data_IF_164210437650
#
_entry.id   IF_164210437650
#
_cell.length_a   1.000
_cell.length_b   1.000
_cell.length_c   1.000
_cell.angle_alpha   90.00
_cell.angle_beta   90.00
_cell.angle_gamma   90.00
#
_symmetry.space_group_name_H-M   'P 1'
#
loop_
_entity.id
_entity.type
_entity.pdbx_description
1 polymer ?
#
# COMPACT_ATOMS: atom_id res chain seq x y z
N UNK A 1 37.16 56.90 61.14
CA UNK A 1 35.97 56.43 60.65
C UNK A 1 35.85 57.28 59.19
N UNK A 2 36.81 56.74 58.41
CA UNK A 2 36.23 57.68 56.54
C UNK A 2 37.29 56.24 56.37
N UNK A 3 38.37 55.51 56.93
CA UNK A 3 39.34 54.46 55.70
C UNK A 3 38.64 53.49 55.75
N UNK A 4 37.73 52.50 56.32
CA UNK A 4 37.62 51.16 56.06
C UNK A 4 36.26 51.28 54.80
N UNK A 5 35.94 52.61 54.37
CA UNK A 5 35.20 52.17 53.04
C UNK A 5 35.27 52.17 51.49
N UNK A 6 37.30 52.57 51.70
CA UNK A 6 37.67 52.37 50.11
C UNK A 6 37.97 50.96 49.50
N UNK A 7 38.21 50.17 50.12
CA UNK A 7 38.98 48.91 50.18
C UNK A 7 37.84 47.06 49.88
N UNK A 8 36.30 47.90 49.70
CA UNK A 8 35.21 47.04 49.53
C UNK A 8 34.58 46.91 48.28
N UNK A 9 35.10 47.75 47.18
CA UNK A 9 35.07 48.22 45.54
C UNK A 9 35.94 47.91 45.03
N UNK A 10 37.50 47.22 45.89
CA UNK A 10 38.26 46.86 45.06
C UNK A 10 38.55 45.21 44.64
N UNK A 11 37.43 44.75 45.30
CA UNK A 11 37.52 42.93 45.62
C UNK A 11 36.10 42.26 44.66
N UNK A 12 35.45 43.40 43.86
CA UNK A 12 34.22 42.58 43.34
C UNK A 12 34.63 42.87 41.62
N UNK A 13 35.93 43.44 41.37
CA UNK A 13 35.90 43.31 39.92
C UNK A 13 37.36 42.79 39.41
N UNK A 14 37.20 41.19 39.57
CA UNK A 14 38.04 39.99 39.12
C UNK A 14 37.95 38.88 39.16
N UNK A 15 36.46 38.42 39.01
CA UNK A 15 35.91 37.41 38.53
C UNK A 15 34.92 37.43 37.71
N UNK A 16 34.93 37.50 36.71
CA UNK A 16 34.31 37.33 35.85
C UNK A 16 34.45 36.26 35.12
N UNK A 17 34.42 35.14 35.06
CA UNK A 17 35.17 33.75 34.95
C UNK A 17 34.14 33.90 33.21
N UNK A 18 34.88 34.53 32.68
CA UNK A 18 34.72 33.76 31.04
C UNK A 18 34.45 32.34 31.25
N UNK A 19 33.27 32.15 31.28
CA UNK A 19 32.64 30.60 30.44
C UNK A 19 32.25 30.56 29.22
N UNK A 20 33.53 30.43 28.66
CA UNK A 20 33.62 29.80 27.29
C UNK A 20 32.77 29.00 26.85
N UNK A 21 31.83 28.83 26.79
CA UNK A 21 31.07 27.47 26.33
C UNK A 21 31.41 26.90 24.71
N UNK A 22 32.43 26.60 24.85
CA UNK A 22 32.51 25.51 23.64
C UNK A 22 31.17 25.32 23.13
N UNK A 23 30.78 25.78 22.30
CA UNK A 23 29.63 24.84 21.21
C UNK A 23 30.56 24.09 21.08
N UNK A 24 30.14 22.47 21.40
CA UNK A 24 30.53 21.35 20.61
C UNK A 24 29.43 21.43 19.69
N UNK A 25 30.43 21.66 18.58
CA UNK A 25 29.65 21.79 16.86
C UNK A 25 29.44 20.18 16.95
N UNK A 26 28.14 19.84 16.89
CA UNK A 26 27.93 18.20 16.78
C UNK A 26 27.76 18.67 15.28
N UNK A 27 28.79 17.48 14.94
CA UNK A 27 29.13 17.57 13.04
C UNK A 27 27.16 17.10 13.03
N UNK A 28 26.74 17.93 12.13
CA UNK A 28 25.42 17.56 11.61
C UNK A 28 26.41 16.43 10.53
N UNK A 29 26.18 15.44 11.14
CA UNK A 29 26.05 14.42 9.46
C UNK A 29 24.84 14.51 8.85
N UNK A 30 25.15 15.12 8.17
CA UNK A 30 24.12 15.32 7.00
C UNK A 30 24.36 13.63 6.08
N UNK A 31 23.07 12.77 6.89
CA UNK A 31 23.03 11.50 6.24
C UNK A 31 22.70 11.78 5.20
N UNK A 32 23.29 11.80 4.26
CA UNK A 32 22.88 11.20 2.70
C UNK A 32 22.56 9.69 2.76
N UNK A 33 21.74 9.90 3.50
CA UNK A 33 21.21 8.19 3.77
C UNK A 33 20.69 7.78 2.69
N UNK A 34 21.20 7.53 1.87
CA UNK A 34 20.37 6.50 0.62
C UNK A 34 19.76 5.54 1.08
N UNK A 35 18.53 5.91 0.76
CA UNK A 35 17.18 4.95 0.80
C UNK A 35 18.05 3.12 0.89
N UNK A 36 17.53 2.83 2.18
CA UNK A 36 18.06 1.61 2.40
C UNK A 36 17.74 0.48 1.68
N UNK A 37 18.28 -0.76 0.90
CA UNK A 37 17.59 -1.81 -0.01
C UNK A 37 16.74 -2.27 0.76
N UNK A 38 15.35 -2.11 0.18
CA UNK A 38 14.28 -2.46 0.99
C UNK A 38 13.03 -3.10 0.12
N UNK A 39 12.78 -4.34 0.72
CA UNK A 39 11.63 -5.22 -0.04
C UNK A 39 10.32 -4.87 0.95
N UNK A 40 9.30 -4.63 0.08
CA UNK A 40 8.14 -4.64 0.70
C UNK A 40 7.15 -5.75 0.26
N UNK A 41 7.34 -7.41 1.39
CA UNK A 41 7.19 -8.24 1.20
C UNK A 41 5.55 -8.57 1.40
N UNK A 42 4.41 -9.07 0.65
CA UNK A 42 3.01 -9.17 0.75
C UNK A 42 2.71 -10.45 -0.03
N UNK A 43 1.63 -11.47 1.07
CA UNK A 43 1.47 -12.95 0.72
C UNK A 43 -0.40 -12.72 1.11
N UNK A 44 -0.70 -14.06 0.52
CA UNK A 44 -2.26 -14.85 0.89
C UNK A 44 -2.06 -15.90 1.84
N UNK A 45 -0.76 -16.24 2.53
CA UNK A 45 0.41 -16.96 3.22
C UNK A 45 -0.39 -17.48 4.41
N UNK A 46 -0.86 -16.30 5.19
CA UNK A 46 -0.87 -16.02 6.51
C UNK A 46 -0.19 -16.06 7.53
N UNK A 47 0.24 -16.24 8.48
CA UNK A 47 1.07 -16.51 9.42
C UNK A 47 0.87 -17.88 10.72
N UNK A 48 0.44 -18.93 10.41
CA UNK A 48 0.18 -19.85 11.12
C UNK A 48 1.45 -20.45 10.71
N UNK A 49 1.89 -20.43 9.89
CA UNK A 49 3.25 -21.38 9.45
C UNK A 49 4.24 -20.85 8.68
N UNK A 50 4.97 -21.50 8.58
CA UNK A 50 6.79 -21.28 7.95
C UNK A 50 6.71 -20.58 6.59
N UNK A 51 5.90 -20.66 6.05
CA UNK A 51 5.71 -20.03 4.59
C UNK A 51 6.36 -18.83 4.32
N UNK A 52 6.24 -17.51 5.31
CA UNK A 52 6.81 -16.02 5.36
C UNK A 52 7.63 -16.32 5.73
N UNK A 53 8.21 -16.63 6.94
CA UNK A 53 9.66 -16.67 7.84
C UNK A 53 10.77 -17.55 6.33
N UNK A 54 10.53 -18.73 6.00
CA UNK A 54 11.11 -19.14 4.45
C UNK A 54 11.60 -18.37 3.88
N UNK A 55 10.89 -17.82 2.80
CA UNK A 55 10.92 -16.91 2.15
C UNK A 55 11.94 -15.26 2.49
N UNK A 56 11.95 -15.13 3.78
CA UNK A 56 12.12 -13.99 4.35
C UNK A 56 13.92 -14.92 4.35
N UNK A 57 14.01 -15.79 4.97
CA UNK A 57 15.59 -16.10 5.34
C UNK A 57 16.19 -16.48 3.63
N UNK A 58 15.43 -16.95 2.80
CA UNK A 58 15.70 -16.71 1.30
C UNK A 58 16.45 -15.66 0.78
N UNK A 59 15.23 -14.11 0.86
CA UNK A 59 15.87 -12.97 0.81
C UNK A 59 17.27 -12.47 1.32
N UNK A 60 17.58 -12.66 2.76
CA UNK A 60 18.44 -12.59 3.33
C UNK A 60 19.36 -13.85 2.99
N UNK A 61 19.54 -14.78 2.37
CA UNK A 61 21.01 -15.66 1.92
C UNK A 61 21.52 -15.00 1.03
N UNK A 62 20.46 -14.65 0.10
CA UNK A 62 21.00 -13.34 -1.43
C UNK A 62 21.63 -12.09 -0.61
N UNK A 63 20.95 -11.42 -0.14
CA UNK A 63 21.13 -9.88 0.71
C UNK A 63 21.15 -9.96 2.23
N UNK A 64 22.17 -10.95 3.03
CA UNK A 64 21.67 -10.36 4.20
C UNK A 64 21.14 -8.90 5.27
N UNK A 65 21.49 -7.46 4.54
CA UNK A 65 21.02 -6.37 4.94
C UNK A 65 20.41 -5.65 4.31
N UNK A 66 19.39 -6.66 3.57
CA UNK A 66 17.84 -5.98 3.31
C UNK A 66 17.30 -6.05 4.47
N UNK A 67 16.37 -4.91 4.61
CA UNK A 67 15.34 -4.47 5.15
C UNK A 67 14.36 -5.00 4.58
N UNK A 68 13.29 -5.82 5.07
CA UNK A 68 12.10 -6.59 4.79
C UNK A 68 11.46 -6.23 5.33
N UNK A 69 10.20 -5.42 5.17
CA UNK A 69 9.16 -5.01 5.49
C UNK A 69 7.81 -5.50 5.04
N UNK A 70 7.14 -6.11 5.71
CA UNK A 70 5.93 -6.99 5.90
C UNK A 70 4.21 -5.77 5.59
N UNK A 71 4.10 -5.92 4.05
CA UNK A 71 3.07 -5.13 4.14
C UNK A 71 1.83 -5.77 4.36
N UNK A 72 1.10 -7.25 4.42
CA UNK A 72 0.12 -7.62 4.89
C UNK A 72 1.09 -9.41 4.24
N UNK A 73 0.23 -10.19 5.00
CA UNK A 73 0.51 -11.88 5.18
C UNK A 73 -0.79 -12.40 5.42
N UNK A 74 -2.32 -11.49 5.30
CA UNK A 74 -3.65 -11.56 5.35
C UNK A 74 -4.12 -10.88 4.63
N UNK A 75 -3.62 -11.54 3.07
CA UNK A 75 -4.42 -10.91 2.07
C UNK A 75 -5.27 -11.61 1.87
N UNK A 76 -7.43 -11.17 1.84
CA UNK A 76 -8.14 -12.55 1.39
C UNK A 76 -7.39 -13.77 0.35
N UNK A 77 -7.29 -15.29 1.01
CA UNK A 77 -6.71 -15.96 0.08
C UNK A 77 -7.52 -15.85 -1.58
N UNK A 78 -6.74 -15.84 -2.13
CA UNK A 78 -6.38 -15.94 -3.72
C UNK A 78 -7.36 -14.60 -4.45
N UNK A 79 -7.30 -14.04 -3.48
CA UNK A 79 -7.77 -12.67 -3.92
C UNK A 79 -6.74 -11.30 -4.76
N UNK A 80 -6.69 -12.10 -6.12
CA UNK A 80 -5.76 -11.02 -6.92
C UNK A 80 -6.07 -10.37 -6.56
N UNK A 81 -7.54 -9.23 -6.20
CA UNK A 81 -8.35 -7.81 -6.34
C UNK A 81 -7.79 -7.23 -4.92
N UNK A 82 -7.69 -7.79 -4.38
CA UNK A 82 -7.28 -7.93 -2.80
C UNK A 82 -6.19 -7.12 -2.27
N UNK A 83 -5.34 -7.94 -3.10
CA UNK A 83 -3.44 -7.99 -3.50
C UNK A 83 -2.82 -6.50 -4.47
N UNK A 84 -3.98 -6.23 -5.07
CA UNK A 84 -3.59 -5.37 -6.05
C UNK A 84 -4.09 -4.04 -5.35
N UNK A 85 -5.17 -3.76 -4.87
CA UNK A 85 -5.56 -2.98 -3.88
C UNK A 85 -4.82 -2.36 -2.73
N UNK A 86 -3.94 -3.08 -1.85
CA UNK A 86 -3.17 -3.33 -1.08
C UNK A 86 -1.88 -2.24 -1.79
N UNK A 87 -1.51 -3.01 -2.78
CA UNK A 87 -0.17 -2.73 -3.49
C UNK A 87 -0.31 -1.68 -4.41
N UNK A 88 -1.53 -1.12 -4.60
CA UNK A 88 -1.82 0.15 -5.28
C UNK A 88 -1.61 1.69 -3.82
N UNK A 89 -2.62 1.52 -2.59
CA UNK A 89 -2.47 2.05 -1.55
C UNK A 89 -1.70 2.27 -0.64
N UNK A 90 -0.56 1.14 -0.54
CA UNK A 90 0.68 1.30 -0.39
C UNK A 90 1.50 1.88 -0.63
N UNK A 91 2.07 1.74 -2.15
CA UNK A 91 3.40 1.78 -2.76
C UNK A 91 3.15 3.36 -3.19
N UNK A 92 2.56 4.31 -3.05
CA UNK A 92 2.57 6.15 -3.18
C UNK A 92 3.45 6.02 -1.55
N UNK A 93 3.57 5.63 -0.99
CA UNK A 93 4.45 6.03 0.83
C UNK A 93 5.53 5.51 0.59
N UNK A 94 6.18 4.75 -0.39
CA UNK A 94 7.29 4.06 -0.81
C UNK A 94 8.01 5.21 -2.15
N UNK A 95 9.45 5.20 -1.68
CA UNK A 95 10.73 6.18 -2.28
C UNK A 95 10.68 4.77 -3.84
N UNK A 96 11.08 5.69 -5.09
CA UNK A 96 12.23 5.29 -5.69
C UNK A 96 12.94 3.93 -5.67
N UNK A 97 13.11 3.27 -6.38
CA UNK A 97 14.43 2.22 -5.92
C UNK A 97 13.81 1.02 -4.57
N UNK A 98 12.58 1.08 -4.16
CA UNK A 98 11.81 0.03 -3.39
C UNK A 98 11.29 -1.38 -4.15
N UNK A 99 11.39 -2.28 -3.88
CA UNK A 99 11.75 -3.29 -4.23
C UNK A 99 9.95 -4.39 -3.93
N UNK A 100 8.96 -4.46 -4.29
CA UNK A 100 7.63 -4.48 -3.75
C UNK A 100 7.36 -6.11 -3.96
N UNK A 101 7.76 -7.32 -3.57
CA UNK A 101 7.69 -8.44 -3.66
C UNK A 101 6.02 -9.07 -3.08
N UNK A 102 5.25 -9.63 -3.99
CA UNK A 102 3.60 -9.95 -3.53
C UNK A 102 3.32 -11.13 -4.71
N UNK A 103 2.86 -11.72 -3.60
CA UNK A 103 2.51 -13.33 -3.92
C UNK A 103 1.32 -13.54 -3.77
N UNK A 104 0.33 -13.80 -4.26
CA UNK A 104 -1.45 -13.66 -4.01
C UNK A 104 -1.02 -14.73 -5.94
N UNK A 105 -1.15 -15.88 -5.79
CA UNK A 105 -0.61 -16.87 -7.31
C UNK A 105 -1.55 -17.98 -6.28
N UNK A 106 -3.45 -17.36 -7.04
CA UNK A 106 -3.77 -19.32 -7.49
C UNK A 106 -3.02 -20.37 -8.79
N UNK A 107 -2.40 -19.56 -9.20
CA UNK A 107 -1.75 -20.11 -10.61
C UNK A 107 -0.63 -20.71 -10.51
N UNK A 108 -0.04 -20.98 -9.13
CA UNK A 108 1.11 -21.74 -9.15
C UNK A 108 1.56 -22.32 -9.70
N UNK A 109 2.40 -23.14 -10.11
CA UNK A 109 2.98 -24.27 -11.00
C UNK A 109 2.43 -23.89 -12.29
N UNK A 110 1.81 -23.11 -12.60
CA UNK A 110 0.32 -23.05 -14.35
C UNK A 110 1.55 -22.24 -14.87
N UNK A 111 0.87 -22.16 -16.33
CA UNK A 111 1.41 -21.64 -17.27
C UNK A 111 1.88 -19.77 -17.32
N UNK A 112 1.81 -19.36 -15.95
CA UNK A 112 1.11 -18.54 -15.59
C UNK A 112 2.77 -17.27 -15.69
N UNK A 113 3.33 -16.65 -16.41
CA UNK A 113 4.40 -16.07 -15.93
C UNK A 113 5.08 -14.94 -14.55
N UNK A 114 6.38 -15.31 -14.24
CA UNK A 114 6.81 -14.75 -13.63
C UNK A 114 7.44 -13.37 -13.80
N UNK A 115 7.34 -12.43 -13.41
CA UNK A 115 7.76 -11.29 -13.66
C UNK A 115 8.23 -9.92 -12.94
N UNK A 116 9.12 -9.34 -13.28
CA UNK A 116 9.60 -8.24 -12.44
C UNK A 116 8.95 -7.12 -13.83
N UNK A 117 8.71 -5.98 -12.50
CA UNK A 117 8.05 -5.05 -13.48
C UNK A 117 8.47 -3.82 -12.69
N UNK A 118 8.75 -2.46 -13.64
CA UNK A 118 9.18 -1.25 -13.06
C UNK A 118 8.50 -0.16 -13.58
N UNK A 119 7.44 0.64 -12.48
CA UNK A 119 6.93 1.43 -12.55
C UNK A 119 7.48 3.06 -12.75
N UNK A 120 7.03 4.07 -13.72
CA UNK A 120 7.74 5.13 -14.06
C UNK A 120 8.08 5.71 -12.71
N UNK A 121 7.70 5.49 -11.73
CA UNK A 121 7.77 5.75 -10.17
C UNK A 121 9.19 5.69 -9.47
N UNK A 122 9.85 4.40 -10.65
CA UNK A 122 10.92 3.94 -10.37
C UNK A 122 10.97 2.90 -9.30
N UNK A 123 9.90 2.13 -9.04
CA UNK A 123 9.68 0.95 -8.21
C UNK A 123 9.64 -0.51 -8.90
N UNK A 124 10.46 -1.24 -8.46
CA UNK A 124 10.51 -2.67 -8.92
C UNK A 124 8.99 -3.58 -7.80
N UNK A 125 8.30 -4.46 -9.15
CA UNK A 125 7.21 -4.99 -8.63
C UNK A 125 7.81 -6.60 -8.90
N UNK A 126 8.06 -7.28 -8.19
CA UNK A 126 8.23 -8.67 -7.95
C UNK A 126 6.89 -9.85 -7.92
N UNK A 127 6.19 -9.91 -8.85
CA UNK A 127 4.48 -10.66 -9.02
C UNK A 127 4.51 -11.81 -10.16
N UNK A 128 3.79 -12.64 -9.97
CA UNK A 128 2.82 -13.35 -10.65
C UNK A 128 2.24 -12.20 -11.90
N UNK A 129 2.28 -12.76 -12.93
CA UNK A 129 1.44 -12.31 -13.92
C UNK A 129 -0.12 -12.71 -14.34
N UNK A 130 -0.14 -12.03 -13.36
CA UNK A 130 -1.97 -12.32 -12.87
C UNK A 130 -3.46 -11.09 -12.90
N UNK A 131 -2.34 -10.22 -13.14
CA UNK A 131 -3.51 -9.17 -12.79
C UNK A 131 -2.98 -8.19 -11.67
N UNK A 132 -2.21 -8.91 -10.60
CA UNK A 132 -1.75 -8.10 -9.40
C UNK A 132 -1.16 -6.81 -9.57
N UNK A 133 -0.70 -6.27 -10.83
CA UNK A 133 -0.15 -4.81 -11.25
C UNK A 133 -1.22 -3.80 -11.65
N UNK A 134 -2.51 -4.48 -11.80
CA UNK A 134 -3.77 -3.68 -12.44
C UNK A 134 -3.83 -2.19 -12.60
N UNK A 135 -3.95 -1.89 -10.52
CA UNK A 135 -4.42 -1.04 -10.08
C UNK A 135 -2.99 0.30 -10.37
N UNK A 136 -1.93 -0.17 -9.97
CA UNK A 136 -0.61 0.43 -9.82
C UNK A 136 -0.03 0.85 -11.40
N UNK A 137 -0.43 -0.14 -12.38
CA UNK A 137 -0.15 0.61 -13.86
C UNK A 137 -1.08 1.87 -14.21
N UNK A 138 -2.54 1.50 -13.51
CA UNK A 138 -3.04 2.34 -14.34
C UNK A 138 -3.28 4.27 -13.57
N UNK A 139 -2.73 4.31 -12.27
CA UNK A 139 -2.16 4.91 -11.73
C UNK A 139 -0.89 5.79 -11.88
N UNK A 140 0.18 5.02 -11.81
CA UNK A 140 1.68 5.26 -11.99
C UNK A 140 2.44 5.42 -13.48
N UNK A 141 1.73 4.29 -14.43
CA UNK A 141 2.37 3.88 -15.33
C UNK A 141 3.05 3.00 -15.38
N UNK A 142 3.65 2.38 -16.42
CA UNK A 142 5.07 1.43 -16.33
C UNK A 142 5.92 1.89 -17.16
N UNK A 143 7.10 1.03 -17.04
CA UNK A 143 8.24 1.86 -17.81
C UNK A 143 9.11 0.14 -18.59
N UNK A 144 8.85 -0.41 -17.26
CA UNK A 144 9.21 -2.01 -18.48
C UNK A 144 8.44 -3.36 -17.58
N UNK A 145 8.82 -4.44 -18.37
CA UNK A 145 8.49 -5.88 -17.45
C UNK A 145 9.85 -6.68 -18.56
N UNK A 146 10.04 -7.47 -17.53
CA UNK A 146 10.78 -9.14 -17.80
C UNK A 146 10.09 -10.30 -16.77
N UNK A 147 9.92 -11.33 -17.87
CA UNK A 147 9.88 -13.06 -17.12
C UNK A 147 11.20 -12.86 -16.52
N UNK A 148 11.12 -13.41 -15.31
CA UNK A 148 12.03 -14.38 -14.31
C UNK A 148 12.08 -15.47 -15.02
N UNK A 149 13.07 -15.52 -15.63
CA UNK A 149 13.67 -17.12 -16.55
C UNK A 149 15.08 -17.10 -16.16
N UNK A 150 15.89 -16.40 -15.75
CA UNK A 150 17.00 -16.93 -15.53
C UNK A 150 17.49 -17.96 -13.53
N UNK A 151 18.04 -18.84 -14.11
CA UNK A 151 17.94 -19.91 -12.87
C UNK A 151 18.97 -18.78 -11.32
N UNK A 152 19.63 -18.26 -12.22
CA UNK A 152 20.75 -17.32 -11.31
C UNK A 152 19.70 -16.73 -10.14
N UNK A 153 18.60 -16.17 -10.66
CA UNK A 153 17.84 -15.36 -10.00
C UNK A 153 16.74 -16.11 -9.27
N UNK A 154 16.75 -17.27 -9.02
CA UNK A 154 16.21 -18.48 -8.23
C UNK A 154 17.03 -19.25 -6.90
N UNK A 155 15.97 -19.80 -6.19
CA UNK A 155 16.97 -20.66 -5.26
C UNK A 155 16.63 -21.56 -5.52
N UNK A 156 17.97 -22.54 -5.87
CA UNK A 156 18.56 -24.06 -6.07
C UNK A 156 18.15 -24.25 -7.25
N UNK A 157 18.33 -25.60 -7.44
CA UNK A 157 18.37 -26.26 -9.05
C UNK A 157 17.38 -26.71 -9.35
N UNK A 158 16.17 -26.79 -8.42
CA UNK A 158 15.11 -27.81 -8.70
C UNK A 158 13.88 -27.15 -7.81
N UNK A 159 13.26 -26.56 -8.67
CA UNK A 159 12.17 -25.46 -8.57
C UNK A 159 10.73 -26.54 -8.07
N UNK A 160 10.39 -25.57 -6.75
CA UNK A 160 8.71 -26.64 -6.19
C UNK A 160 7.76 -26.08 -7.28
N UNK A 161 6.71 -27.01 -7.37
CA UNK A 161 5.95 -26.90 -8.69
C UNK A 161 4.53 -25.71 -7.14
N UNK A 162 4.41 -25.80 -6.10
CA UNK A 162 4.26 -25.15 -5.39
C UNK A 162 4.31 -24.29 -4.32
N UNK A 163 5.77 -23.49 -4.44
CA UNK A 163 6.51 -22.79 -3.42
C UNK A 163 7.17 -22.02 -4.26
N UNK A 164 6.41 -20.97 -5.33
CA UNK A 164 7.44 -19.94 -5.97
C UNK A 164 7.29 -18.74 -5.15
N UNK A 165 6.98 -18.47 -4.36
CA UNK A 165 7.12 -17.78 -3.74
C UNK A 165 8.58 -17.47 -2.53
N UNK A 166 8.82 -19.00 -2.66
CA UNK A 166 10.48 -18.93 -2.17
C UNK A 166 11.41 -19.03 -3.27
N UNK A 167 11.02 -20.20 -4.20
CA UNK A 167 12.04 -20.50 -5.05
C UNK A 167 12.21 -19.02 -5.87
N UNK A 168 10.94 -18.26 -6.67
CA UNK A 168 11.39 -17.47 -7.52
C UNK A 168 10.98 -16.00 -7.18
N UNK A 169 10.52 -15.66 -6.70
CA UNK A 169 10.02 -14.38 -6.03
C UNK A 169 10.69 -13.36 -5.14
N UNK A 170 10.74 -14.51 -3.59
CA UNK A 170 12.15 -13.82 -3.05
C UNK A 170 13.15 -13.52 -3.60
N UNK A 171 13.86 -14.68 -4.12
CA UNK A 171 15.42 -14.30 -4.50
C UNK A 171 15.47 -13.32 -5.03
N UNK A 172 14.48 -13.07 -6.49
CA UNK A 172 14.53 -12.64 -7.62
C UNK A 172 14.77 -11.00 -6.91
N UNK A 173 13.37 -10.82 -5.70
CA UNK A 173 13.67 -9.46 -4.99
C UNK A 173 14.44 -9.01 -4.59
N UNK A 174 14.94 -10.04 -3.84
CA UNK A 174 16.52 -9.42 -2.96
C UNK A 174 17.69 -9.65 -4.12
N UNK A 175 18.01 -10.04 -5.20
CA UNK A 175 18.79 -9.75 -6.41
C UNK A 175 18.60 -8.20 -6.85
N UNK A 176 17.48 -7.82 -6.86
CA UNK A 176 17.05 -6.05 -7.13
C UNK A 176 17.46 -5.23 -5.91
N UNK A 177 17.26 -5.60 -4.85
CA UNK A 177 17.04 -4.92 -3.44
C UNK A 177 18.82 -4.81 -3.33
N UNK A 178 19.71 -6.16 -3.76
CA UNK A 178 21.06 -5.73 -3.95
C UNK A 178 21.47 -5.07 -4.99
N UNK A 179 20.85 -4.24 -5.79
CA UNK A 179 21.17 -3.53 -7.11
C UNK A 179 21.53 -4.37 -8.34
N UNK A 180 21.08 -5.54 -8.36
CA UNK A 180 21.58 -6.36 -9.48
C UNK A 180 20.96 -5.74 -10.69
N UNK A 181 21.71 -5.67 -12.12
CA UNK A 181 20.60 -5.53 -13.03
C UNK A 181 20.04 -6.28 -13.57
N UNK A 182 18.79 -5.51 -13.60
CA UNK A 182 17.46 -6.14 -13.55
C UNK A 182 17.31 -6.96 -15.26
N UNK A 183 18.08 -6.19 -16.07
CA UNK A 183 18.02 -6.52 -17.86
C UNK A 183 18.41 -8.31 -17.56
N UNK A 184 18.87 -8.64 -16.55
CA UNK A 184 19.71 -10.01 -16.63
C UNK A 184 18.63 -11.14 -16.11
N UNK A 185 17.37 -10.90 -15.55
CA UNK A 185 17.00 -12.01 -14.92
C UNK A 185 15.66 -12.61 -16.25
N UNK A 186 15.62 -11.88 -17.52
CA UNK A 186 15.24 -13.27 -18.42
C UNK A 186 14.83 -11.95 -19.54
N UNK A 187 13.73 -12.40 -20.35
CA UNK A 187 13.12 -11.66 -21.22
C UNK A 187 12.28 -10.43 -21.11
N UNK A 188 12.55 -9.91 -22.10
CA UNK A 188 12.03 -7.82 -22.17
C UNK A 188 10.41 -8.77 -22.43
N UNK A 189 9.22 -8.23 -21.35
CA UNK A 189 7.89 -8.04 -22.35
C UNK A 189 7.78 -7.05 -22.43
N UNK A 190 6.63 -7.00 -23.48
CA UNK A 190 5.44 -5.94 -23.95
C UNK A 190 4.89 -5.42 -22.89
N UNK A 191 4.59 -4.09 -22.14
CA UNK A 191 3.83 -3.92 -20.74
C UNK A 191 2.50 -3.91 -21.28
N UNK A 192 1.55 -4.06 -22.64
CA UNK A 192 0.73 -4.11 -23.06
C UNK A 192 0.53 -5.65 -22.91
N UNK A 193 1.15 -6.39 -22.80
CA UNK A 193 0.96 -8.14 -22.21
C UNK A 193 0.61 -8.65 -21.25
N UNK A 194 1.03 -7.91 -20.38
CA UNK A 194 0.88 -8.32 -18.90
C UNK A 194 -0.55 -8.08 -19.09
N UNK A 195 -0.79 -9.37 -18.24
CA UNK A 195 -2.72 -9.83 -17.36
C UNK A 195 -3.09 -8.67 -16.83
N UNK A 196 -4.00 -8.30 -17.16
CA UNK A 196 -4.60 -6.91 -16.47
C UNK A 196 -5.96 -7.62 -15.57
N UNK A 197 -6.37 -6.95 -14.41
CA UNK A 197 -7.57 -7.34 -14.06
C UNK A 197 -8.87 -6.70 -14.65
N UNK A 198 -10.04 -7.59 -15.06
CA UNK A 198 -10.92 -7.06 -15.93
C UNK A 198 -12.12 -6.13 -14.71
N UNK A 199 -12.10 -5.04 -13.91
CA UNK A 199 -12.66 -3.88 -13.12
C UNK A 199 -13.78 -3.43 -13.87
N UNK A 200 -14.70 -3.29 -13.53
CA UNK A 200 -15.88 -2.74 -13.81
C UNK A 200 -15.72 -1.35 -13.85
N UNK A 201 -16.05 -0.73 -14.52
CA UNK A 201 -15.69 0.75 -14.99
C UNK A 201 -16.90 1.54 -14.64
N UNK A 202 -16.73 2.56 -13.79
CA UNK A 202 -17.94 3.53 -12.93
C UNK A 202 -18.87 4.57 -14.32
N UNK A 203 -20.00 4.38 -14.03
CA UNK A 203 -20.87 4.66 -15.25
C UNK A 203 -21.56 5.68 -14.92
N UNK A 204 -21.93 6.78 -15.24
CA UNK A 204 -22.56 8.45 -14.66
C UNK A 204 -23.53 8.29 -16.01
N UNK A 205 -24.67 8.10 -15.96
CA UNK A 205 -25.74 8.24 -16.81
C UNK A 205 -26.71 9.24 -16.08
N UNK A 206 -28.31 9.33 -16.99
CA UNK A 206 -29.54 10.07 -16.70
C UNK A 206 -30.10 9.34 -15.33
N UNK A 207 -29.87 8.33 -14.91
CA UNK A 207 -30.36 7.37 -13.94
C UNK A 207 -29.42 7.64 -12.76
N UNK A 208 -28.20 8.07 -12.74
CA UNK A 208 -26.79 8.53 -12.01
C UNK A 208 -25.59 7.38 -11.73
N UNK A 209 -25.32 7.33 -10.84
CA UNK A 209 -24.01 6.47 -11.07
C UNK A 209 -24.05 4.93 -10.38
N UNK A 210 -23.91 4.19 -11.14
CA UNK A 210 -23.82 2.78 -11.16
C UNK A 210 -22.07 2.28 -10.62
N UNK A 211 -21.88 2.13 -9.06
CA UNK A 211 -20.73 1.37 -9.21
C UNK A 211 -20.85 0.00 -8.33
N UNK A 212 -19.31 -0.46 -7.74
CA UNK A 212 -19.47 -1.81 -6.87
C UNK A 212 -18.83 -1.47 -5.80
N UNK A 213 -19.42 -2.33 -5.06
CA UNK A 213 -18.58 -2.76 -3.68
C UNK A 213 -17.45 -4.01 -4.03
N UNK A 214 -15.90 -3.49 -3.97
CA UNK A 214 -15.36 -4.49 -4.76
C UNK A 214 -14.50 -5.15 -3.49
N UNK A 215 -14.86 -4.81 -1.98
CA UNK A 215 -14.16 -5.62 -0.80
C UNK A 215 -14.90 -4.72 0.37
N UNK A 216 -14.05 -5.38 1.42
CA UNK A 216 -14.37 -5.20 2.66
C UNK A 216 -13.17 -4.89 3.39
N UNK A 217 -13.38 -3.35 4.26
CA UNK A 217 -12.02 -2.44 4.93
C UNK A 217 -11.47 -3.89 6.54
N UNK A 218 -10.82 -4.67 6.10
CA UNK A 218 -9.85 -5.36 7.19
C UNK A 218 -11.23 -6.05 8.09
N UNK A 219 -10.21 -5.74 9.50
CA UNK A 219 -11.40 -5.85 10.82
C UNK A 219 -12.47 -5.03 11.24
N UNK A 220 -12.55 -3.79 10.34
CA UNK A 220 -13.83 -2.60 10.81
C UNK A 220 -15.38 -3.03 9.33
N UNK A 221 -14.78 -4.11 8.40
CA UNK A 221 -15.87 -4.46 7.70
C UNK A 221 -16.53 -3.16 6.96
N UNK A 222 -15.89 -1.71 6.87
CA UNK A 222 -16.39 -0.99 5.92
C UNK A 222 -16.46 -1.44 4.82
N UNK A 223 -17.42 -1.09 3.75
CA UNK A 223 -17.76 -1.51 1.85
C UNK A 223 -16.95 -0.75 1.31
N UNK A 224 -15.66 -1.16 0.71
CA UNK A 224 -14.81 -0.32 -0.26
C UNK A 224 -15.11 -0.59 -1.71
N UNK A 225 -15.71 0.79 -2.15
CA UNK A 225 -16.24 0.76 -3.95
C UNK A 225 -14.98 1.15 -4.87
N UNK A 226 -15.65 0.80 -5.95
CA UNK A 226 -14.87 1.07 -7.17
C UNK A 226 -14.78 2.75 -7.86
N UNK A 227 -15.30 3.57 -6.80
CA UNK A 227 -16.25 4.98 -7.40
C UNK A 227 -15.26 5.94 -6.63
N UNK A 228 -14.66 6.47 -7.33
CA UNK A 228 -13.45 7.93 -6.97
C UNK A 228 -14.39 9.11 -6.52
N UNK A 229 -14.01 9.58 -5.60
CA UNK A 229 -14.49 11.14 -5.19
C UNK A 229 -15.01 11.93 -6.43
N UNK A 230 -13.99 12.40 -6.92
CA UNK A 230 -14.42 12.91 -8.28
C UNK A 230 -15.74 12.56 -9.46
N UNK A 231 -16.06 11.63 -9.17
CA UNK A 231 -17.28 10.66 -9.55
C UNK A 231 -18.22 10.66 -8.82
N UNK A 232 -18.46 10.35 -7.67
CA UNK A 232 -18.89 10.67 -6.91
C UNK A 232 -20.07 11.95 -6.74
N UNK A 233 -19.22 13.23 -6.76
CA UNK A 233 -19.48 14.60 -6.97
C UNK A 233 -20.07 15.16 -8.09
N UNK A 234 -19.58 14.30 -9.57
CA UNK A 234 -20.50 14.70 -10.49
C UNK A 234 -21.97 14.33 -10.02
N UNK A 235 -22.59 13.65 -9.21
CA UNK A 235 -23.87 13.64 -8.72
C UNK A 235 -24.28 14.97 -8.17
N UNK A 236 -24.04 15.66 -7.60
CA UNK A 236 -24.39 17.05 -7.43
C UNK A 236 -24.23 16.89 -5.74
N UNK A 237 -24.46 16.08 -4.76
CA UNK A 237 -24.43 15.64 -3.34
C UNK A 237 -23.40 16.77 -2.54
N UNK A 238 -24.08 16.96 -1.84
CA UNK A 238 -23.05 17.71 -0.55
C UNK A 238 -23.01 16.63 0.70
N UNK A 239 -22.13 17.42 1.52
CA UNK A 239 -21.60 16.81 3.15
C UNK A 239 -22.94 17.58 3.91
N UNK A 240 -23.51 16.25 4.62
CA UNK A 240 -24.95 16.60 5.44
C UNK A 240 -25.61 16.48 4.83
N UNK A 241 -26.16 16.15 3.35
CA UNK A 241 -26.79 15.86 2.73
C UNK A 241 -27.44 13.96 3.10
N UNK A 242 -28.38 13.58 2.83
CA UNK A 242 -28.77 12.29 2.72
C UNK A 242 -28.46 11.84 1.11
N UNK A 243 -28.32 10.60 0.72
CA UNK A 243 -27.85 9.70 -0.51
C UNK A 243 -28.73 8.68 -0.35
N UNK A 244 -29.80 9.00 -0.92
CA UNK A 244 -30.93 7.40 -1.22
C UNK A 244 -29.43 6.48 -2.38
N UNK A 245 -29.51 5.19 -1.96
CA UNK A 245 -28.90 4.14 -2.78
C UNK A 245 -29.94 3.15 -2.94
N UNK A 246 -29.64 2.16 -4.31
CA UNK A 246 -29.83 0.78 -4.39
C UNK A 246 -28.55 -0.19 -4.36
N UNK A 247 -28.06 -0.76 -3.37
CA UNK A 247 -27.36 -1.21 -3.26
C UNK A 247 -27.70 -3.35 -2.97
N UNK A 248 -27.05 -3.48 -4.00
CA UNK A 248 -27.73 -4.93 -4.57
C UNK A 248 -29.59 -4.78 -4.30
N UNK A 249 -30.22 -5.43 -3.96
CA UNK A 249 -31.69 -5.62 -3.79
C UNK A 249 -32.15 -4.79 -2.59
N UNK A 250 -30.94 -3.63 -1.78
CA UNK A 250 -31.10 -3.34 -0.96
C UNK A 250 -31.18 -1.57 -0.59
N UNK A 251 -32.81 -1.33 -0.55
CA UNK A 251 -32.47 1.08 -0.50
C UNK A 251 -32.16 1.08 0.70
N UNK A 252 -31.64 2.34 0.47
CA UNK A 252 -31.07 2.42 1.86
C UNK A 252 -30.37 3.97 1.53
N UNK A 253 -31.08 5.07 2.44
CA UNK A 253 -30.65 6.57 2.97
C UNK A 253 -29.72 6.53 3.45
N UNK A 254 -28.42 7.25 3.22
CA UNK A 254 -27.42 7.01 4.28
C UNK A 254 -26.86 8.09 4.32
N UNK A 255 -26.36 9.04 5.20
CA UNK A 255 -25.59 10.49 5.49
C UNK A 255 -24.51 10.66 4.95
N UNK A 256 -24.36 11.30 3.76
CA UNK A 256 -22.86 11.75 3.77
C UNK A 256 -22.35 12.72 4.51
N UNK A 257 -20.81 12.41 5.31
CA UNK A 257 -20.58 12.75 6.39
C UNK A 257 -18.81 12.84 6.04
N UNK A 258 -18.63 13.77 6.86
CA UNK A 258 -16.66 13.73 6.70
C UNK A 258 -16.14 12.44 7.42
N UNK A 259 -16.92 12.20 8.62
CA UNK A 259 -16.00 11.24 9.34
C UNK A 259 -16.98 10.38 10.19
N UNK A 260 -16.62 8.92 10.85
CA UNK A 260 -17.74 8.48 11.40
C UNK A 260 -18.44 8.57 12.78
N UNK A 261 -17.43 9.62 13.34
CA UNK A 261 -18.38 10.62 14.43
C UNK A 261 -19.60 10.90 14.25
N UNK A 262 -19.56 11.94 12.92
CA UNK A 262 -21.00 12.88 12.09
C UNK A 262 -21.93 12.05 12.64
N UNK A 263 -22.29 10.71 12.99
CA UNK A 263 -23.10 9.84 13.05
C UNK A 263 -23.47 9.43 14.33
N UNK A 264 -24.10 8.70 15.21
CA UNK A 264 -24.01 8.18 16.41
C UNK A 264 -24.20 6.98 16.25
N UNK A 265 -23.41 6.21 17.45
CA UNK A 265 -23.00 4.86 17.20
C UNK A 265 -23.77 4.04 16.73
N UNK A 266 -22.97 2.78 15.55
CA UNK A 266 -23.48 1.77 15.13
C UNK A 266 -24.78 2.31 14.06
N UNK A 267 -24.67 3.51 13.56
CA UNK A 267 -25.46 3.98 12.68
C UNK A 267 -24.52 4.26 11.46
N UNK A 268 -25.02 4.13 9.70
CA UNK A 268 -24.46 4.15 8.85
C UNK A 268 -24.28 5.25 8.23
N UNK A 269 -23.21 5.65 7.56
CA UNK A 269 -22.83 6.75 6.98
C UNK A 269 -22.35 6.53 5.77
N UNK A 270 -21.83 7.66 4.92
CA UNK A 270 -21.20 7.58 3.65
C UNK A 270 -20.05 8.49 3.95
N UNK A 271 -18.79 8.38 3.54
CA UNK A 271 -17.68 8.81 3.76
C UNK A 271 -16.59 9.07 2.49
N UNK A 272 -15.85 9.89 2.54
CA UNK A 272 -14.68 9.68 1.50
C UNK A 272 -13.78 9.07 2.34
N UNK A 273 -12.92 7.88 2.02
CA UNK A 273 -12.04 6.87 2.40
C UNK A 273 -10.28 7.78 2.21
N UNK A 274 -9.31 7.18 3.03
CA UNK A 274 -8.34 8.06 2.87
C UNK A 274 -7.25 7.59 1.63
N UNK A 275 -8.17 7.03 0.43
CA UNK A 275 -7.35 6.88 -0.96
C UNK A 275 -8.27 7.87 -1.88
N UNK A 276 -9.14 8.07 -1.44
CA UNK A 276 -10.14 9.12 -2.07
C UNK A 276 -11.30 8.32 -2.80
N UNK A 277 -11.53 7.74 -2.38
CA UNK A 277 -12.70 6.53 -2.77
C UNK A 277 -13.78 6.64 -1.78
N UNK A 278 -15.54 6.67 -2.69
CA UNK A 278 -16.58 6.86 -1.89
C UNK A 278 -16.29 4.96 -1.00
N UNK A 279 -17.18 5.12 0.01
CA UNK A 279 -16.73 4.01 0.82
C UNK A 279 -18.35 4.21 1.82
N UNK A 280 -18.73 2.94 2.02
CA UNK A 280 -19.64 2.98 3.53
C UNK A 280 -19.02 2.45 4.79
N UNK A 281 -19.80 2.73 5.87
CA UNK A 281 -19.02 2.43 7.34
C UNK A 281 -20.66 2.11 8.00
N UNK A 282 -20.36 1.90 9.20
CA UNK A 282 -21.16 1.52 10.63
C UNK A 282 -20.24 2.66 11.34
N UNK A 283 -20.42 3.35 12.27
CA UNK A 283 -19.56 3.95 13.13
C UNK A 283 -19.54 3.15 14.30
N UNK A 284 -18.70 2.24 14.70
CA UNK A 284 -18.06 1.58 15.33
C UNK A 284 -18.72 0.19 15.61
N UNK A 285 -18.88 0.13 14.10
CA UNK A 285 -19.51 -1.57 13.50
C UNK A 285 -19.14 -2.07 12.24
N UNK A 286 -19.58 -3.16 12.04
CA UNK A 286 -19.06 -3.93 10.71
C UNK A 286 -20.39 -3.46 10.27
N UNK A 287 -19.98 -2.48 8.94
CA UNK A 287 -21.27 -2.64 7.92
C UNK A 287 -21.74 -4.06 6.86
N UNK A 288 -20.25 -5.21 6.44
CA UNK A 288 -20.11 -5.76 6.08
C UNK A 288 -21.32 -7.40 6.77
N UNK A 289 -20.98 -7.13 8.11
CA UNK A 289 -21.67 -7.99 8.70
C UNK A 289 -23.21 -7.76 9.34
N UNK A 290 -23.16 -6.72 9.67
CA UNK A 290 -24.67 -5.91 10.31
C UNK A 290 -25.87 -6.17 8.88
N UNK A 291 -25.18 -5.16 7.35
CA UNK A 291 -25.99 -5.82 6.63
C UNK A 291 -26.29 -7.10 5.53
N UNK A 292 -25.10 -7.86 5.81
CA UNK A 292 -24.73 -9.20 5.05
C UNK A 292 -24.63 -9.03 3.66
N UNK A 293 -23.38 -7.94 3.55
CA UNK A 293 -22.88 -8.02 2.24
C UNK A 293 -21.87 -8.45 1.89
N UNK A 294 -21.68 -8.93 0.88
CA UNK A 294 -20.47 -10.05 0.71
C UNK A 294 -20.06 -9.51 -0.75
N UNK A 295 -19.31 -8.43 -0.67
CA UNK A 295 -18.26 -8.65 -2.03
C UNK A 295 -18.33 -9.40 -3.59
N UNK A 296 -18.11 -9.19 -4.63
CA UNK A 296 -18.68 -8.31 -5.53
C UNK A 296 -20.01 -7.85 -5.26
N UNK A 297 -20.39 -6.67 -4.94
CA UNK A 297 -22.04 -6.13 -4.97
C UNK A 297 -22.52 -4.48 -5.62
N UNK A 298 -23.02 -4.63 -6.84
CA UNK A 298 -23.46 -3.54 -7.48
C UNK A 298 -24.01 -2.77 -6.50
N UNK A 299 -24.33 -1.36 -6.96
CA UNK A 299 -24.84 -0.19 -6.24
C UNK A 299 -25.29 1.06 -7.37
N UNK A 300 -25.92 1.71 -7.14
CA UNK A 300 -26.77 2.80 -7.88
C UNK A 300 -27.25 3.36 -7.03
N UNK A 301 -26.90 4.95 -7.42
CA UNK A 301 -27.03 6.58 -6.91
C UNK A 301 -27.44 6.98 -7.82
N UNK A 302 -28.50 7.55 -7.52
CA UNK A 302 -29.68 9.01 -8.32
C UNK A 302 -29.06 10.21 -8.23
N UNK A 303 -28.81 10.89 -9.15
CA UNK A 303 -28.70 12.46 -8.83
C UNK A 303 -29.04 13.26 -8.06
N UNK A 304 -28.42 14.21 -6.89
CA UNK A 304 -29.03 14.81 -5.97
C UNK A 304 -30.43 15.74 -7.03
N UNK A 305 -31.33 16.34 -5.97
CA UNK A 305 -32.40 16.94 -6.50
C UNK A 305 -31.91 18.51 -6.60
#
# INVERSE_FOLDING_TARGET
>A
MRDLLADAHKLILSTAALLSFAAVAIPAFALDAKYPPTIVFMTDFGTVDDAVPICKGVMYSVMPSVRVVDLSHQVNRFSILDGARFLEGASPYYPAGTVFVTVIDPGVGSKRKAVIIKSKRGQYFVLPDNGLITMVADRDGLEGAREITNTNWMYGKALSSTFHGRDIFSPAGAHLARGDDWTQVGPALAVKSLVRLDLEAVKIDDEGLHGEVIATDGPFGNLITNVAVDDFLKLGYQRGQTVPMMLGDMKVDLPFVNTFSDVPLKKPLIYIDSRGYFALALNQASFADVYGIKPPVKFTIPRAK
#
